data_IF_626110655471
#
_entry.id   IF_626110655471
#
_cell.length_a   1.000
_cell.length_b   1.000
_cell.length_c   1.000
_cell.angle_alpha   90.00
_cell.angle_beta   90.00
_cell.angle_gamma   90.00
#
_symmetry.space_group_name_H-M   'P 1'
#
loop_
_entity.id
_entity.type
_entity.pdbx_description
1 polymer ?
#
# COMPACT_ATOMS: atom_id res chain seq x y z
N UNK A 1 -18.10 12.35 -28.51
CA UNK A 1 -18.87 12.70 -27.22
C UNK A 1 -18.24 11.45 -26.02
N UNK A 2 -18.74 10.53 -26.22
CA UNK A 2 -18.85 9.43 -25.23
C UNK A 2 -17.49 9.30 -25.21
N UNK A 3 -16.65 8.94 -26.27
CA UNK A 3 -14.97 8.67 -25.66
C UNK A 3 -14.76 9.87 -24.63
N UNK A 4 -15.03 11.28 -24.93
CA UNK A 4 -14.45 12.45 -24.00
C UNK A 4 -15.35 11.72 -22.48
N UNK A 5 -16.48 11.56 -22.30
CA UNK A 5 -16.76 11.51 -21.31
C UNK A 5 -16.54 10.23 -20.39
N UNK A 6 -16.15 9.24 -21.28
CA UNK A 6 -15.39 7.69 -20.92
C UNK A 6 -14.30 8.24 -20.33
N UNK A 7 -13.18 8.91 -20.98
CA UNK A 7 -12.08 9.71 -20.13
C UNK A 7 -12.02 10.37 -19.10
N UNK A 8 -13.19 11.01 -18.82
CA UNK A 8 -13.02 12.15 -17.39
C UNK A 8 -13.37 11.07 -16.58
N UNK A 9 -14.09 10.01 -16.51
CA UNK A 9 -14.83 9.34 -15.73
C UNK A 9 -13.75 8.76 -14.97
N UNK A 10 -12.87 7.79 -16.39
CA UNK A 10 -11.60 7.12 -16.12
C UNK A 10 -10.75 7.60 -15.48
N UNK A 11 -10.47 9.65 -15.28
CA UNK A 11 -9.36 10.26 -14.50
C UNK A 11 -9.89 10.25 -13.31
N UNK A 12 -11.55 10.59 -13.02
CA UNK A 12 -12.28 10.97 -11.50
C UNK A 12 -12.22 9.62 -10.74
N UNK A 13 -12.35 8.21 -11.41
CA UNK A 13 -11.72 7.35 -10.93
C UNK A 13 -11.12 7.32 -9.67
N UNK A 14 -9.61 7.05 -10.92
CA UNK A 14 -8.09 6.88 -10.10
C UNK A 14 -8.42 8.21 -8.97
N UNK A 15 -8.73 9.49 -9.54
CA UNK A 15 -8.17 10.37 -8.34
C UNK A 15 -9.32 9.94 -7.37
N UNK A 16 -10.60 9.63 -7.37
CA UNK A 16 -10.92 8.78 -6.17
C UNK A 16 -10.20 7.57 -5.22
N UNK A 17 -9.88 6.95 -6.44
CA UNK A 17 -8.94 5.46 -5.82
C UNK A 17 -7.27 6.47 -4.78
N UNK A 18 -6.98 6.77 -5.37
CA UNK A 18 -5.96 7.31 -4.64
C UNK A 18 -6.26 8.05 -3.22
N UNK A 19 -7.42 8.83 -3.42
CA UNK A 19 -7.98 9.59 -2.25
C UNK A 19 -8.60 8.34 -1.33
N UNK A 20 -8.60 7.28 -1.52
CA UNK A 20 -8.87 5.65 -0.64
C UNK A 20 -7.61 5.59 -0.31
N UNK A 21 -7.07 5.51 -1.11
CA UNK A 21 -5.72 4.51 -1.16
C UNK A 21 -5.43 5.46 0.44
N UNK A 22 -4.71 6.88 -0.03
CA UNK A 22 -3.99 7.69 0.80
C UNK A 22 -4.87 7.47 2.95
N UNK A 23 -6.30 7.56 2.39
CA UNK A 23 -7.17 7.30 3.32
C UNK A 23 -6.65 6.03 4.54
N UNK A 24 -6.88 4.78 3.10
CA UNK A 24 -6.30 3.77 4.55
C UNK A 24 -5.00 3.76 4.54
N UNK A 25 -3.95 4.28 4.18
CA UNK A 25 -2.66 4.52 4.64
C UNK A 25 -2.27 5.37 5.53
N UNK A 26 -3.22 6.61 5.93
CA UNK A 26 -3.12 7.03 7.18
C UNK A 26 -3.53 6.57 8.43
N UNK A 27 -4.12 5.43 8.24
CA UNK A 27 -4.45 4.53 9.62
C UNK A 27 -3.58 3.85 9.95
N UNK A 28 -2.25 3.43 9.20
CA UNK A 28 -1.33 2.54 9.52
C UNK A 28 -0.40 3.24 10.54
N UNK A 29 -0.15 2.26 11.52
CA UNK A 29 0.52 2.66 12.53
C UNK A 29 1.97 1.91 12.87
N UNK A 30 2.82 2.75 12.93
CA UNK A 30 3.84 2.19 12.94
C UNK A 30 3.99 1.64 14.90
N UNK A 31 4.23 0.44 14.76
CA UNK A 31 3.82 0.04 16.10
C UNK A 31 4.49 0.07 17.28
N UNK A 32 6.34 0.69 16.68
CA UNK A 32 7.46 0.67 17.39
C UNK A 32 7.20 2.25 18.28
N UNK A 33 6.75 3.22 17.65
CA UNK A 33 6.71 4.42 17.81
C UNK A 33 5.21 4.88 18.34
N UNK A 34 4.49 4.00 17.49
CA UNK A 34 2.94 4.48 17.84
C UNK A 34 2.04 5.60 17.12
N UNK A 35 2.96 6.00 16.04
CA UNK A 35 2.46 7.06 14.81
C UNK A 35 2.41 6.95 13.80
N UNK A 36 1.56 7.25 12.90
CA UNK A 36 1.41 7.11 11.53
C UNK A 36 2.41 6.75 10.21
N UNK A 37 2.33 5.70 9.44
CA UNK A 37 3.54 5.53 8.56
C UNK A 37 3.24 7.59 7.61
N UNK A 38 2.06 7.60 7.36
CA UNK A 38 2.39 8.87 6.55
C UNK A 38 2.77 10.73 7.48
N UNK A 39 2.82 10.26 9.03
CA UNK A 39 2.83 11.42 9.58
C UNK A 39 4.86 11.67 9.37
N UNK A 40 5.33 9.62 9.92
CA UNK A 40 6.71 9.54 9.74
C UNK A 40 6.82 9.74 7.78
N UNK A 41 6.49 10.14 6.80
CA UNK A 41 6.75 10.35 6.11
C UNK A 41 7.20 9.10 5.42
N UNK A 42 6.84 8.21 5.88
CA UNK A 42 7.41 6.57 4.94
C UNK A 42 7.08 6.11 4.09
N UNK A 43 5.74 6.79 3.35
CA UNK A 43 5.38 6.41 2.19
C UNK A 43 6.26 7.00 1.01
N UNK A 44 7.28 6.30 -0.12
CA UNK A 44 7.76 7.17 -1.27
C UNK A 44 7.03 7.34 -2.29
N UNK A 45 5.87 6.31 -2.35
CA UNK A 45 5.53 6.31 -3.62
C UNK A 45 4.43 5.42 -4.09
N UNK A 46 3.29 6.04 -4.31
CA UNK A 46 2.02 4.97 -4.74
C UNK A 46 1.71 5.07 -6.49
N UNK A 47 1.93 4.01 -7.38
CA UNK A 47 1.81 4.13 -8.24
C UNK A 47 0.55 2.76 -8.93
N UNK A 48 -0.53 3.64 -9.29
CA UNK A 48 -1.91 3.22 -9.65
C UNK A 48 -1.50 2.55 -11.16
N UNK A 49 -1.88 1.29 -11.76
CA UNK A 49 -2.24 1.03 -12.75
C UNK A 49 -3.24 0.27 -13.16
N UNK A 50 -4.71 0.41 -13.27
CA UNK A 50 -5.41 -0.31 -13.18
C UNK A 50 -6.14 -0.84 -12.03
N UNK A 51 -6.63 -2.28 -11.92
CA UNK A 51 -6.65 -2.78 -10.93
C UNK A 51 -5.64 -2.84 -9.33
N UNK A 52 -4.42 -2.10 -10.17
CA UNK A 52 -2.78 -2.72 -9.15
C UNK A 52 -2.72 -1.62 -9.09
N UNK A 53 -2.31 -1.79 -7.54
CA UNK A 53 -1.68 -0.60 -6.77
C UNK A 53 -0.37 -0.43 -6.50
N UNK A 54 1.02 -0.23 -6.09
CA UNK A 54 2.27 -0.79 -5.83
C UNK A 54 2.67 0.37 -4.93
N UNK A 55 2.86 0.24 -3.48
CA UNK A 55 3.74 0.78 -2.60
C UNK A 55 5.01 1.23 -2.60
N UNK A 56 5.51 1.67 -2.57
CA UNK A 56 6.95 2.04 -2.31
C UNK A 56 7.25 2.88 -0.88
N UNK A 57 7.90 2.15 -0.11
CA UNK A 57 8.14 2.78 1.42
C UNK A 57 9.11 2.47 2.04
N UNK A 58 9.86 3.42 2.94
CA UNK A 58 11.13 2.91 4.11
C UNK A 58 11.13 2.84 5.27
N UNK A 59 11.50 2.49 6.01
CA UNK A 59 11.25 2.56 7.38
C UNK A 59 12.18 3.42 8.33
N UNK A 60 11.92 3.51 9.25
CA UNK A 60 12.40 4.61 10.23
C UNK A 60 14.30 4.00 10.24
N UNK A 61 14.62 3.04 10.52
CA UNK A 61 15.71 2.68 10.38
C UNK A 61 15.97 1.63 9.67
N UNK A 62 17.51 1.12 8.80
CA UNK A 62 17.53 -0.51 8.72
C UNK A 62 17.77 -1.28 9.52
N UNK A 63 17.80 -0.96 10.61
CA UNK A 63 18.18 -2.04 11.82
C UNK A 63 16.50 -2.34 12.52
N UNK A 64 15.92 -1.73 12.06
CA UNK A 64 14.08 -1.66 12.83
C UNK A 64 14.20 -3.49 12.65
N UNK A 65 13.52 -4.16 13.80
CA UNK A 65 13.09 -5.64 13.90
C UNK A 65 12.06 -5.65 12.78
N UNK A 66 12.87 -6.99 12.31
CA UNK A 66 11.99 -7.17 10.66
C UNK A 66 10.44 -6.77 11.71
N UNK A 67 9.83 -7.53 12.50
CA UNK A 67 8.45 -7.63 13.03
C UNK A 67 7.17 -6.79 12.65
N UNK A 68 8.19 -5.56 13.13
CA UNK A 68 7.66 -4.28 12.89
C UNK A 68 7.46 -3.56 11.47
N UNK A 69 8.41 -3.99 10.73
CA UNK A 69 8.55 -3.64 8.95
C UNK A 69 7.38 -4.93 8.01
N UNK A 70 7.59 -6.12 9.27
CA UNK A 70 6.62 -6.85 8.46
C UNK A 70 5.15 -6.59 8.44
N UNK A 71 4.59 -5.72 10.05
CA UNK A 71 3.54 -5.88 10.78
C UNK A 71 3.09 -4.80 9.61
N UNK A 72 3.94 -3.58 9.11
CA UNK A 72 3.73 -2.79 8.35
C UNK A 72 3.01 -2.79 7.03
N UNK A 73 3.93 -3.79 6.56
CA UNK A 73 4.06 -3.98 5.34
C UNK A 73 2.61 -4.84 4.99
N UNK A 74 2.24 -6.20 5.72
CA UNK A 74 0.72 -6.91 5.50
C UNK A 74 -0.04 -5.95 5.79
N UNK A 75 -0.29 -5.07 6.91
CA UNK A 75 -1.29 -3.93 7.23
C UNK A 75 -1.63 -2.94 5.70
N UNK A 76 -0.69 -2.73 5.14
CA UNK A 76 -0.72 -1.91 4.01
C UNK A 76 -1.42 -2.92 2.86
N UNK A 77 -1.14 -4.24 2.45
CA UNK A 77 -1.16 -5.38 1.51
C UNK A 77 -2.56 -5.37 1.98
N UNK A 78 -3.40 -5.70 2.94
CA UNK A 78 -4.14 -6.11 3.26
C UNK A 78 -5.13 -5.31 3.49
N UNK A 79 -5.36 -3.82 4.21
CA UNK A 79 -6.04 -2.94 3.81
C UNK A 79 -6.66 -2.32 2.39
N UNK A 80 -5.37 -2.37 1.79
CA UNK A 80 -5.74 -1.81 0.10
C UNK A 80 -6.35 -2.86 -0.13
N UNK A 81 -5.98 -3.95 -0.07
CA UNK A 81 -7.26 -4.67 -0.74
C UNK A 81 -8.54 -4.77 -0.86
N UNK A 82 -8.91 -4.54 0.69
CA UNK A 82 -10.57 -4.58 0.91
C UNK A 82 -11.00 -2.98 0.40
N UNK A 83 -10.16 -2.26 -0.60
CA UNK A 83 -11.03 -0.90 -1.39
C UNK A 83 -11.18 -2.01 -2.58
N UNK A 84 -12.25 -1.22 -2.79
CA UNK A 84 -13.52 -1.69 -3.79
C UNK A 84 -12.60 -1.27 -5.29
N UNK A 85 -12.07 -1.70 -6.38
CA UNK A 85 -11.34 -1.19 -7.72
C UNK A 85 -9.96 -1.55 -7.65
N UNK A 86 -9.59 -2.53 -6.37
CA UNK A 86 -8.26 -2.70 -6.04
C UNK A 86 -8.41 -4.00 -6.05
N UNK A 87 -7.57 -5.54 -7.32
CA UNK A 87 -7.39 -6.57 -7.12
C UNK A 87 -5.70 -7.08 -7.11
N UNK A 88 -4.80 -6.33 -6.83
CA UNK A 88 -3.42 -6.69 -6.43
C UNK A 88 -3.00 -5.41 -5.82
N UNK A 89 -2.19 -5.59 -4.81
CA UNK A 89 -1.42 -4.87 -4.14
C UNK A 89 0.14 -5.35 -3.88
N UNK A 90 0.82 -4.77 -4.10
CA UNK A 90 2.60 -4.55 -4.35
C UNK A 90 3.01 -4.09 -3.18
N UNK A 91 3.77 -4.40 -2.36
CA UNK A 91 4.46 -3.81 -1.00
C UNK A 91 5.95 -3.69 -1.54
N UNK A 92 6.71 -2.49 -1.62
CA UNK A 92 8.34 -2.77 -1.93
C UNK A 92 9.03 -1.70 -1.02
N UNK A 93 9.20 -2.35 -0.06
CA UNK A 93 10.04 -1.62 1.34
C UNK A 93 11.15 -1.55 0.94
N UNK A 94 12.00 -0.45 1.14
CA UNK A 94 13.57 -0.53 0.98
C UNK A 94 14.04 0.09 2.48
N UNK A 95 15.84 0.08 2.11
CA UNK A 95 16.65 0.62 3.20
C UNK A 95 16.53 -0.49 4.48
N UNK A 96 16.11 -1.51 4.22
CA UNK A 96 16.14 -2.31 5.55
C UNK A 96 16.74 -3.70 5.48
N UNK A 97 17.39 -4.07 6.35
CA UNK A 97 18.33 -5.10 6.21
C UNK A 97 17.97 -6.63 5.81
N UNK A 98 16.56 -6.76 6.17
CA UNK A 98 15.69 -7.75 5.47
C UNK A 98 14.73 -7.52 4.61
N UNK A 99 14.11 -6.15 4.52
CA UNK A 99 13.69 -5.69 2.55
C UNK A 99 13.52 -6.85 2.26
N UNK A 100 14.39 -7.48 1.63
CA UNK A 100 14.17 -8.72 0.84
C UNK A 100 13.05 -10.05 0.89
N UNK A 101 12.99 -10.40 2.23
CA UNK A 101 12.66 -11.38 2.64
C UNK A 101 11.09 -10.79 3.66
N UNK A 102 10.49 -9.54 3.62
CA UNK A 102 9.55 -8.72 3.82
C UNK A 102 8.73 -8.72 2.44
N UNK A 103 9.39 -8.42 1.48
CA UNK A 103 8.85 -8.01 0.69
C UNK A 103 7.90 -9.36 -0.24
N UNK A 104 8.88 -10.25 0.22
CA UNK A 104 8.33 -11.38 -0.92
C UNK A 104 7.48 -12.60 -0.24
N UNK A 105 7.52 -12.44 0.95
CA UNK A 105 6.54 -12.51 2.19
C UNK A 105 5.26 -11.86 1.86
N UNK A 106 5.17 -10.95 2.02
CA UNK A 106 4.19 -9.60 2.06
C UNK A 106 3.72 -9.66 0.59
N UNK A 107 4.13 -10.22 -0.59
CA UNK A 107 3.32 -9.97 -1.79
C UNK A 107 3.17 -11.43 -2.39
N UNK A 108 3.37 -12.30 -1.32
CA UNK A 108 2.96 -13.98 -1.72
C UNK A 108 2.02 -14.03 -0.71
N UNK A 109 1.53 -12.75 0.14
CA UNK A 109 0.31 -13.58 0.68
C UNK A 109 -0.69 -13.54 0.00
N UNK A 110 -2.01 -14.14 0.46
CA UNK A 110 -3.25 -14.30 -0.63
C UNK A 110 -4.12 -12.82 -0.09
N UNK A 111 -5.14 -12.87 -0.84
CA UNK A 111 -6.51 -11.64 -0.46
C UNK A 111 -7.08 -11.87 0.73
N UNK A 112 -6.90 -11.27 2.16
CA UNK A 112 -7.68 -11.89 2.73
C UNK A 112 -9.47 -11.40 2.64
N UNK A 113 -9.31 -10.92 1.73
CA UNK A 113 -10.72 -10.59 1.60
C UNK A 113 -11.68 -11.27 0.46
N UNK A 114 -10.56 -11.86 -0.17
CA UNK A 114 -11.55 -12.56 -1.75
C UNK A 114 -11.80 -13.71 -0.88
N UNK A 115 -13.28 -14.04 -1.81
CA UNK A 115 -13.64 -15.04 -1.35
C UNK A 115 -13.37 -16.23 -2.66
N UNK A 116 -13.60 -17.22 -2.02
CA UNK A 116 -12.91 -18.90 -3.34
C UNK A 116 -14.18 -19.55 -3.58
#
# INVERSE_FOLDING_TARGET
IYSIVGFISMAQDVKQLRVKIFDELSKIVDPEINTTITELELVDEVDIVDESVKVDLHLTSPFCPAVFGFKICQDIHDNLLSIDGIDDVKVNVSNHFMAEQINTQVNNSPNPHKKD
#
